data_IF_362554486440
#
_entry.id   IF_362554486440
#
_cell.length_a   1.000
_cell.length_b   1.000
_cell.length_c   1.000
_cell.angle_alpha   90.00
_cell.angle_beta   90.00
_cell.angle_gamma   90.00
#
_symmetry.space_group_name_H-M   'P 1'
#
loop_
_entity.id
_entity.type
_entity.pdbx_description
1 polymer ?
#
# COMPACT_ATOMS: atom_id res chain seq x y z
N UNK A 1 13.40 -8.44 -9.96
CA UNK A 1 12.04 -9.29 -9.93
C UNK A 1 12.22 -10.38 -9.37
N UNK A 2 11.59 -11.01 -8.13
CA UNK A 2 12.01 -12.49 -7.53
C UNK A 2 11.09 -13.12 -8.41
N UNK A 3 11.84 -14.58 -8.42
CA UNK A 3 11.73 -15.76 -9.20
C UNK A 3 10.13 -16.43 -8.85
N UNK A 4 9.00 -16.49 -9.62
CA UNK A 4 8.31 -17.83 -8.92
C UNK A 4 8.75 -19.15 -8.45
N UNK A 5 8.26 -19.36 -7.31
CA UNK A 5 8.94 -20.90 -6.76
C UNK A 5 8.47 -22.10 -7.41
N UNK A 6 9.33 -23.08 -7.55
CA UNK A 6 8.84 -24.57 -8.36
C UNK A 6 7.90 -25.23 -7.07
N UNK A 7 7.08 -25.59 -7.82
CA UNK A 7 6.63 -27.06 -6.81
C UNK A 7 7.44 -27.75 -5.75
N UNK A 8 8.42 -27.95 -6.41
CA UNK A 8 9.81 -28.51 -5.38
C UNK A 8 10.29 -27.89 -4.55
N UNK A 9 10.58 -26.44 -5.55
CA UNK A 9 11.19 -25.55 -4.39
C UNK A 9 10.07 -25.29 -3.27
N UNK A 10 8.70 -25.44 -3.11
CA UNK A 10 8.03 -25.04 -2.00
C UNK A 10 7.88 -26.54 -1.34
N UNK A 11 8.00 -27.29 -1.72
CA UNK A 11 8.05 -28.78 -0.54
C UNK A 11 9.18 -28.81 -0.02
N UNK A 12 10.84 -28.57 -0.49
CA UNK A 12 11.89 -28.09 0.00
C UNK A 12 11.48 -26.82 1.31
N UNK A 13 10.94 -26.28 0.72
CA UNK A 13 11.10 -24.81 1.69
C UNK A 13 10.24 -25.46 3.36
N UNK A 14 9.44 -26.11 2.88
CA UNK A 14 8.15 -26.42 4.04
C UNK A 14 9.32 -27.41 5.20
N UNK A 15 9.98 -27.94 4.26
CA UNK A 15 10.95 -29.15 5.45
C UNK A 15 12.28 -28.70 6.12
N UNK A 16 12.87 -27.15 5.73
CA UNK A 16 13.57 -26.21 5.70
C UNK A 16 13.86 -26.02 6.95
N UNK A 17 14.56 -26.31 8.07
CA UNK A 17 14.66 -25.63 9.60
C UNK A 17 14.54 -24.00 9.43
N UNK A 18 13.67 -23.50 9.92
CA UNK A 18 13.60 -21.96 9.87
C UNK A 18 14.36 -21.70 11.75
N UNK A 19 15.61 -21.32 12.04
CA UNK A 19 15.84 -20.60 12.99
C UNK A 19 15.29 -19.87 13.60
N UNK A 20 15.23 -19.57 14.97
CA UNK A 20 14.12 -18.56 15.72
C UNK A 20 15.25 -17.65 16.80
N UNK A 21 15.38 -16.61 16.65
CA UNK A 21 16.39 -15.95 17.47
C UNK A 21 15.52 -15.46 18.18
N UNK A 22 16.03 -15.38 19.36
CA UNK A 22 15.63 -14.21 20.51
C UNK A 22 16.37 -13.03 20.72
N UNK A 23 15.52 -11.77 21.47
CA UNK A 23 16.58 -10.88 21.54
C UNK A 23 17.75 -11.09 22.38
N UNK A 24 17.54 -12.23 23.54
CA UNK A 24 18.65 -13.01 24.21
C UNK A 24 19.69 -13.18 23.12
N UNK A 25 19.35 -13.97 22.41
CA UNK A 25 20.54 -14.22 21.37
C UNK A 25 21.25 -13.58 20.04
N UNK A 26 20.92 -12.22 20.52
CA UNK A 26 21.69 -11.28 19.35
C UNK A 26 22.10 -10.42 20.83
N UNK A 27 22.12 -10.28 22.39
CA UNK A 27 22.60 -9.42 23.06
C UNK A 27 22.06 -8.11 22.88
N UNK A 28 20.26 -7.97 22.79
CA UNK A 28 19.17 -6.95 22.69
C UNK A 28 19.03 -6.62 24.69
N UNK A 29 19.18 -5.93 24.90
CA UNK A 29 18.20 -5.62 26.20
C UNK A 29 16.21 -5.50 25.44
N UNK A 30 15.39 -5.53 26.35
CA UNK A 30 14.04 -5.15 25.80
C UNK A 30 13.32 -3.79 26.08
N UNK A 31 14.73 -3.05 26.71
CA UNK A 31 14.55 -1.74 26.99
C UNK A 31 14.31 -0.60 25.33
N UNK A 32 15.85 -1.69 24.90
CA UNK A 32 16.19 -1.14 23.47
C UNK A 32 15.72 -1.78 22.31
N UNK A 33 14.46 -2.31 22.38
CA UNK A 33 13.81 -2.89 21.46
C UNK A 33 12.21 -2.32 21.32
N UNK A 34 11.91 -2.64 20.00
CA UNK A 34 10.29 -2.13 19.94
C UNK A 34 9.73 -0.61 20.09
N UNK A 35 8.66 -0.45 20.77
CA UNK A 35 8.01 0.84 20.93
C UNK A 35 9.04 1.55 22.41
N UNK A 36 9.57 0.99 23.10
CA UNK A 36 10.72 1.02 24.33
C UNK A 36 11.99 1.83 23.50
N UNK A 37 12.63 1.13 22.67
CA UNK A 37 13.51 1.50 22.21
C UNK A 37 13.42 2.68 21.00
N UNK A 38 12.60 2.91 20.94
CA UNK A 38 12.32 3.53 19.97
C UNK A 38 12.35 5.16 19.87
N UNK A 39 13.04 6.53 19.19
CA UNK A 39 13.25 8.06 19.82
C UNK A 39 11.95 8.23 19.81
N UNK A 40 11.21 8.04 18.38
CA UNK A 40 9.97 8.58 17.96
C UNK A 40 8.79 7.40 18.03
N UNK A 41 7.16 7.68 18.42
CA UNK A 41 5.97 7.31 18.43
C UNK A 41 4.95 8.04 17.41
N UNK A 42 4.53 6.74 17.05
CA UNK A 42 3.36 7.23 15.98
C UNK A 42 1.92 8.01 17.01
N UNK A 43 1.52 8.74 16.83
CA UNK A 43 0.54 9.69 17.45
C UNK A 43 -0.86 9.66 16.68
N UNK A 44 -0.77 9.74 15.23
CA UNK A 44 -1.83 9.44 14.70
C UNK A 44 -1.71 8.74 13.69
N UNK A 45 -2.71 7.78 12.86
CA UNK A 45 -2.98 7.16 11.66
C UNK A 45 -4.39 7.92 10.84
N UNK A 46 -3.78 8.50 9.90
CA UNK A 46 -5.38 8.68 9.37
C UNK A 46 -4.88 8.32 8.02
N UNK A 47 -6.08 8.05 7.00
CA UNK A 47 -6.66 7.36 6.05
C UNK A 47 -6.48 8.79 4.93
N UNK A 48 -5.93 9.22 4.47
CA UNK A 48 -6.16 10.10 3.80
C UNK A 48 -6.77 9.75 2.21
N UNK A 49 -8.15 10.31 2.17
CA UNK A 49 -9.26 9.68 1.19
C UNK A 49 -8.07 11.02 0.07
N UNK A 50 -8.20 10.55 -1.16
CA UNK A 50 -8.07 11.02 -2.38
C UNK A 50 -8.78 11.86 -2.91
N UNK A 51 -9.01 13.13 -3.36
CA UNK A 51 -10.66 14.05 -3.53
C UNK A 51 -10.64 13.68 -4.27
N UNK A 52 -12.62 12.86 -4.64
CA UNK A 52 -13.11 12.62 -5.31
C UNK A 52 -12.81 13.39 -6.61
N UNK A 53 -11.77 13.07 -7.35
CA UNK A 53 -11.33 13.92 -8.61
C UNK A 53 -11.71 12.99 -9.66
N UNK A 54 -12.52 11.51 -10.51
CA UNK A 54 -13.00 11.26 -11.06
C UNK A 54 -14.14 11.41 -11.44
N UNK A 55 -14.54 12.85 -12.14
CA UNK A 55 -15.83 13.00 -12.47
C UNK A 55 -16.20 11.30 -12.79
N UNK A 56 -17.52 10.90 -13.32
CA UNK A 56 -18.28 9.59 -13.80
C UNK A 56 -17.32 8.84 -14.67
N UNK A 57 -17.21 8.03 -15.02
CA UNK A 57 -15.97 6.98 -15.64
C UNK A 57 -17.39 6.65 -17.00
N UNK A 58 -17.32 7.71 -18.36
CA UNK A 58 -18.55 7.29 -19.20
C UNK A 58 -17.76 6.38 -20.02
N UNK A 59 -18.72 4.93 -19.95
CA UNK A 59 -18.05 4.38 -20.38
C UNK A 59 -18.69 4.31 -22.34
N UNK A 60 -19.52 5.14 -22.58
CA UNK A 60 -19.95 5.33 -24.47
C UNK A 60 -19.49 6.49 -24.98
N UNK A 61 -18.25 6.40 -26.05
CA UNK A 61 -17.61 7.36 -26.52
C UNK A 61 -17.97 8.41 -26.83
N UNK A 62 -19.32 8.35 -27.64
CA UNK A 62 -20.23 9.73 -28.16
C UNK A 62 -20.18 10.44 -27.06
N UNK A 63 -20.93 10.04 -25.55
CA UNK A 63 -21.50 10.81 -24.66
C UNK A 63 -20.25 11.45 -23.77
N UNK A 64 -19.16 10.49 -24.15
CA UNK A 64 -17.99 10.99 -23.09
C UNK A 64 -17.45 12.44 -24.04
N UNK A 65 -17.24 11.89 -25.43
CA UNK A 65 -16.43 13.19 -25.67
C UNK A 65 -17.60 14.31 -25.91
N UNK A 66 -19.35 14.38 -25.73
CA UNK A 66 -19.73 15.73 -25.77
C UNK A 66 -19.44 15.98 -24.80
N UNK A 67 -19.42 15.31 -22.98
CA UNK A 67 -18.96 15.82 -22.08
C UNK A 67 -17.75 16.62 -21.76
N UNK A 68 -16.69 15.94 -22.29
CA UNK A 68 -15.50 16.58 -22.58
C UNK A 68 -15.50 17.65 -23.80
N UNK A 69 -16.67 17.77 -24.11
CA UNK A 69 -16.28 19.50 -25.02
C UNK A 69 -16.67 20.91 -23.97
N UNK A 70 -18.01 20.10 -23.39
CA UNK A 70 -18.42 20.85 -22.64
C UNK A 70 -17.80 21.24 -21.64
N UNK A 71 -17.29 20.57 -20.92
CA UNK A 71 -16.04 21.14 -19.85
C UNK A 71 -14.38 21.47 -20.45
N UNK A 72 -14.22 21.73 -21.66
CA UNK A 72 -13.53 22.26 -22.00
C UNK A 72 -13.87 23.68 -22.54
N UNK A 73 -15.12 23.54 -23.29
CA UNK A 73 -15.62 24.93 -23.28
C UNK A 73 -15.92 26.17 -22.60
N UNK A 74 -15.61 25.51 -21.49
CA UNK A 74 -15.98 26.21 -19.95
C UNK A 74 -17.39 26.07 -19.11
N UNK A 75 -17.80 25.37 -19.42
CA UNK A 75 -18.97 24.57 -18.46
C UNK A 75 -18.74 25.17 -16.91
N UNK A 76 -19.80 25.49 -16.59
CA UNK A 76 -20.02 26.32 -15.60
C UNK A 76 -18.66 25.65 -14.18
N UNK A 77 -17.84 26.48 -13.91
CA UNK A 77 -17.65 25.71 -12.44
C UNK A 77 -18.23 26.27 -11.18
N UNK A 78 -19.27 25.90 -11.33
CA UNK A 78 -20.69 26.17 -9.99
C UNK A 78 -19.91 24.08 -9.11
N UNK A 79 -19.29 24.97 -7.60
CA UNK A 79 -19.23 24.07 -6.57
C UNK A 79 -18.60 22.78 -6.54
#
# INVERSE_FOLDING_TARGET
MVRSPTVMGMRRSKKAAIERLTLADIGISAENAGLHGSPTRTAAVETMSFRKGKRCVCTDADAGAQALIELIKGGNRDE
#
